data_IF_459377151006
#
_entry.id   IF_459377151006
#
_cell.length_a   1.000
_cell.length_b   1.000
_cell.length_c   1.000
_cell.angle_alpha   90.00
_cell.angle_beta   90.00
_cell.angle_gamma   90.00
#
_symmetry.space_group_name_H-M   'P 1'
#
loop_
_entity.id
_entity.type
_entity.pdbx_description
1 polymer ?
#
# COMPACT_ATOMS: atom_id res chain seq x y z
N UNK A 1 0.45 46.64 -19.73
CA UNK A 1 0.75 45.32 -20.24
C UNK A 1 -0.45 44.38 -19.92
N UNK A 2 -0.58 43.61 -21.60
CA UNK A 2 -1.53 42.63 -21.39
C UNK A 2 -0.80 41.41 -21.92
N UNK A 3 -1.67 39.91 -21.53
CA UNK A 3 -1.45 38.60 -21.55
C UNK A 3 -2.49 38.19 -21.90
N UNK A 4 -3.03 37.88 -23.42
CA UNK A 4 -4.16 37.36 -24.00
C UNK A 4 -3.89 35.72 -23.59
N UNK A 5 -4.99 34.62 -23.13
CA UNK A 5 -4.83 33.65 -23.23
C UNK A 5 -6.01 33.31 -23.88
N UNK A 6 -6.20 31.50 -23.58
CA UNK A 6 -7.21 30.74 -23.95
C UNK A 6 -7.94 29.83 -22.62
N UNK A 7 -8.97 30.20 -22.55
CA UNK A 7 -10.14 29.12 -21.34
C UNK A 7 -11.00 28.22 -21.62
N UNK A 8 -10.99 27.13 -20.97
CA UNK A 8 -12.41 26.44 -20.96
C UNK A 8 -12.77 27.07 -19.51
N UNK A 9 -13.93 27.62 -19.72
CA UNK A 9 -14.34 27.75 -18.21
C UNK A 9 -15.69 26.72 -18.18
N UNK A 10 -15.98 25.78 -17.48
CA UNK A 10 -17.17 24.45 -17.44
C UNK A 10 -18.37 25.80 -17.79
N UNK A 11 -18.35 26.73 -17.32
CA UNK A 11 -19.32 27.71 -17.58
C UNK A 11 -20.16 28.07 -18.86
N UNK A 12 -18.85 28.22 -19.60
CA UNK A 12 -19.76 28.80 -20.81
C UNK A 12 -20.13 28.12 -22.05
N UNK A 13 -20.37 26.95 -21.94
CA UNK A 13 -20.57 25.98 -22.99
C UNK A 13 -19.12 26.35 -24.00
N UNK A 14 -18.24 26.63 -24.14
CA UNK A 14 -16.97 27.43 -25.29
C UNK A 14 -15.82 27.63 -24.87
N UNK A 15 -15.15 27.45 -25.33
CA UNK A 15 -13.77 27.94 -25.33
C UNK A 15 -13.95 29.59 -25.66
N UNK A 16 -12.85 30.41 -24.51
CA UNK A 16 -12.90 31.64 -24.82
C UNK A 16 -11.81 32.17 -24.88
N UNK A 17 -11.55 33.75 -25.44
CA UNK A 17 -9.96 34.10 -24.68
C UNK A 17 -10.44 34.84 -23.33
N UNK A 18 -9.19 35.07 -22.51
CA UNK A 18 -8.83 35.50 -21.56
C UNK A 18 -7.87 36.87 -22.33
N UNK A 19 -8.10 37.84 -21.59
CA UNK A 19 -7.65 39.06 -21.18
C UNK A 19 -7.01 39.59 -20.30
N UNK A 20 -6.03 39.38 -19.82
CA UNK A 20 -5.25 40.34 -18.51
C UNK A 20 -4.67 41.45 -18.75
N UNK A 21 -5.21 42.71 -17.90
CA UNK A 21 -4.36 43.78 -18.26
C UNK A 21 -3.99 44.69 -17.11
N UNK A 22 -2.74 44.65 -17.14
CA UNK A 22 -1.47 45.54 -16.07
C UNK A 22 -1.62 46.78 -16.07
N UNK A 23 -2.43 47.62 -15.59
CA UNK A 23 -2.46 48.94 -15.89
C UNK A 23 -1.05 49.49 -14.73
N UNK A 24 -0.54 50.20 -15.50
CA UNK A 24 0.78 51.06 -14.24
C UNK A 24 0.39 51.90 -13.45
N UNK A 25 0.05 53.29 -14.11
CA UNK A 25 -0.75 54.25 -13.47
C UNK A 25 -1.54 54.23 -12.50
N UNK A 26 -1.86 52.92 -12.33
CA UNK A 26 -3.18 52.77 -11.14
C UNK A 26 -2.31 52.60 -9.71
N UNK A 27 -1.05 51.95 -9.55
CA UNK A 27 -0.02 52.25 -8.06
C UNK A 27 -1.07 50.82 -7.75
N UNK A 28 -0.97 50.18 -8.02
CA UNK A 28 -1.49 48.94 -7.53
C UNK A 28 -0.53 48.59 -6.06
N UNK A 29 -1.04 48.51 -5.00
CA UNK A 29 -0.12 47.64 -3.50
C UNK A 29 -0.18 46.11 -4.06
N UNK A 30 0.63 45.62 -3.57
CA UNK A 30 1.55 44.35 -3.09
C UNK A 30 1.14 43.74 -2.31
N UNK A 31 0.17 42.14 -2.20
CA UNK A 31 -0.41 41.57 -0.83
C UNK A 31 0.92 39.97 -1.19
N UNK A 32 0.52 39.72 -0.60
CA UNK A 32 1.40 37.79 0.38
C UNK A 32 0.56 36.82 -0.32
N UNK A 33 0.96 36.29 -1.35
CA UNK A 33 -0.04 35.07 -1.62
C UNK A 33 1.16 33.84 -0.92
N UNK A 34 0.10 33.34 -0.44
CA UNK A 34 0.92 31.93 0.42
C UNK A 34 0.46 30.52 -0.06
N UNK A 35 0.95 29.77 -0.49
CA UNK A 35 0.83 28.39 -0.94
C UNK A 35 0.31 27.50 0.17
N UNK A 36 -0.06 26.42 -0.48
CA UNK A 36 -0.37 24.81 0.32
C UNK A 36 0.63 24.26 0.80
N UNK A 37 2.11 24.93 0.44
CA UNK A 37 3.55 24.11 1.12
C UNK A 37 4.28 25.46 1.78
N UNK A 38 3.41 26.52 2.24
CA UNK A 38 3.84 27.17 2.83
C UNK A 38 4.39 28.24 2.33
N UNK A 39 4.83 28.45 0.80
CA UNK A 39 5.86 29.26 -0.05
C UNK A 39 5.23 30.92 -0.46
N UNK A 40 5.56 31.65 0.18
CA UNK A 40 5.09 33.36 -0.15
C UNK A 40 5.74 33.39 -1.36
N UNK A 41 4.68 34.74 -2.04
CA UNK A 41 5.42 34.96 -2.88
C UNK A 41 4.57 36.77 -3.16
N UNK A 42 4.63 37.50 -3.74
CA UNK A 42 4.06 38.98 -3.52
C UNK A 42 3.57 39.16 -4.91
N UNK A 43 2.14 39.67 -4.70
CA UNK A 43 1.67 39.48 -5.74
C UNK A 43 0.84 40.88 -5.97
N UNK A 44 0.54 41.32 -6.80
CA UNK A 44 0.03 42.53 -7.13
C UNK A 44 -1.61 42.56 -6.39
N UNK A 45 -1.92 43.29 -5.47
CA UNK A 45 -3.54 42.98 -4.74
C UNK A 45 -4.68 43.75 -5.55
N UNK A 46 -4.81 44.91 -6.58
CA UNK A 46 -5.93 44.72 -7.61
C UNK A 46 -5.47 44.02 -8.63
N UNK A 47 -6.59 43.15 -8.62
CA UNK A 47 -6.61 42.36 -10.23
C UNK A 47 -6.76 42.76 -11.18
N UNK A 48 -5.68 42.54 -12.02
CA UNK A 48 -5.48 43.11 -13.67
C UNK A 48 -6.82 42.91 -14.22
N UNK A 49 -7.38 43.54 -14.75
CA UNK A 49 -8.51 43.94 -15.78
C UNK A 49 -8.67 42.78 -16.39
N UNK A 50 -9.59 41.92 -16.02
CA UNK A 50 -9.39 40.65 -16.84
C UNK A 50 -11.04 40.72 -17.97
N UNK A 51 -10.59 40.77 -19.06
CA UNK A 51 -11.78 40.61 -19.83
C UNK A 51 -11.91 39.40 -20.30
N UNK A 52 -13.24 38.92 -20.49
CA UNK A 52 -13.22 37.32 -21.56
C UNK A 52 -14.09 37.73 -22.60
N UNK A 53 -13.67 36.98 -24.23
CA UNK A 53 -13.58 37.34 -25.01
C UNK A 53 -14.26 36.31 -25.66
N UNK A 54 -15.50 35.78 -25.46
CA UNK A 54 -16.10 34.20 -26.52
C UNK A 54 -15.72 34.70 -28.02
N UNK A 55 -15.96 33.55 -28.47
CA UNK A 55 -15.78 33.33 -29.74
C UNK A 55 -16.62 33.75 -30.72
N UNK A 56 -17.84 34.22 -29.92
CA UNK A 56 -18.81 35.34 -30.71
C UNK A 56 -19.32 36.41 -30.50
N UNK A 57 -18.35 37.18 -29.24
CA UNK A 57 -18.46 38.51 -28.56
C UNK A 57 -19.55 38.39 -27.61
N UNK A 58 -19.99 37.62 -26.65
CA UNK A 58 -21.50 37.58 -25.88
C UNK A 58 -20.83 36.96 -24.45
N UNK A 59 -21.28 37.76 -23.33
CA UNK A 59 -20.91 37.06 -22.16
C UNK A 59 -21.78 35.90 -21.75
N UNK A 60 -21.78 34.46 -21.24
CA UNK A 60 -22.38 33.35 -20.46
C UNK A 60 -21.67 32.80 -19.08
N UNK A 61 -22.49 32.01 -18.68
CA UNK A 61 -22.03 31.16 -17.61
C UNK A 61 -22.86 29.76 -17.37
N UNK A 62 -22.33 29.03 -16.14
CA UNK A 62 -22.79 27.36 -16.65
C UNK A 62 -21.60 26.19 -16.39
N UNK A 63 -21.55 25.50 -15.34
CA UNK A 63 -20.16 24.05 -15.12
C UNK A 63 -20.99 23.01 -15.89
N UNK A 64 -20.72 22.42 -15.90
CA UNK A 64 -20.71 20.82 -15.60
C UNK A 64 -20.28 19.88 -14.66
N UNK A 65 -21.20 19.52 -14.13
CA UNK A 65 -20.67 18.16 -12.40
C UNK A 65 -20.18 17.26 -13.03
N UNK A 66 -19.40 15.89 -12.59
CA UNK A 66 -19.41 14.69 -12.96
C UNK A 66 -18.25 14.31 -12.90
N UNK A 67 -17.37 13.81 -11.43
CA UNK A 67 -16.34 12.58 -11.61
C UNK A 67 -16.31 12.26 -9.94
N UNK A 68 -16.76 11.50 -8.90
CA UNK A 68 -17.07 11.29 -7.80
C UNK A 68 -15.35 11.28 -6.95
N UNK A 69 -14.34 11.22 -7.87
CA UNK A 69 -12.98 11.39 -7.03
C UNK A 69 -12.01 12.22 -8.30
N UNK A 70 -12.73 13.08 -8.79
CA UNK A 70 -11.55 14.11 -9.94
C UNK A 70 -10.86 14.60 -9.51
N UNK A 71 -9.96 14.53 -10.02
CA UNK A 71 -8.67 15.46 -9.73
C UNK A 71 -8.81 16.63 -10.82
N UNK A 72 -9.57 17.81 -10.50
CA UNK A 72 -9.55 18.82 -11.06
C UNK A 72 -8.20 20.06 -10.75
N UNK A 73 -7.65 20.55 -11.82
CA UNK A 73 -6.41 21.64 -11.51
C UNK A 73 -7.08 22.67 -12.10
N UNK A 74 -6.86 24.32 -11.62
CA UNK A 74 -7.16 25.19 -12.41
C UNK A 74 -5.97 26.37 -12.27
N UNK A 75 -5.61 27.31 -13.18
CA UNK A 75 -4.87 28.25 -13.15
C UNK A 75 -5.50 29.81 -13.38
N UNK A 76 -4.99 30.19 -12.47
CA UNK A 76 -5.41 31.90 -12.82
C UNK A 76 -4.60 32.54 -13.05
N UNK A 77 -4.53 33.26 -13.90
CA UNK A 77 -3.48 34.42 -14.06
C UNK A 77 -3.23 35.66 -13.65
N UNK A 78 -2.16 36.00 -12.68
CA UNK A 78 -1.66 37.05 -11.73
C UNK A 78 -0.48 37.50 -12.39
N UNK A 79 -0.02 38.68 -11.70
CA UNK A 79 0.95 39.67 -11.89
C UNK A 79 1.98 39.41 -10.41
N UNK A 80 3.13 39.05 -10.86
CA UNK A 80 3.89 39.22 -9.79
C UNK A 80 5.12 40.48 -9.45
N UNK A 81 5.04 40.81 -8.26
CA UNK A 81 6.03 41.80 -8.01
C UNK A 81 7.44 40.98 -7.26
N UNK A 82 8.28 41.23 -7.82
CA UNK A 82 9.87 41.22 -8.23
C UNK A 82 10.28 42.21 -7.29
N UNK A 83 9.93 42.86 -7.11
CA UNK A 83 10.52 44.65 -6.70
C UNK A 83 11.54 44.38 -5.70
N UNK A 84 10.75 43.09 -4.69
CA UNK A 84 11.44 42.85 -3.26
C UNK A 84 12.41 41.90 -3.82
N UNK A 85 12.84 41.03 -4.74
CA UNK A 85 13.50 39.81 -4.70
C UNK A 85 14.63 40.81 -5.56
N UNK A 86 16.09 40.43 -5.09
CA UNK A 86 17.65 40.78 -6.06
C UNK A 86 17.69 40.30 -6.89
N UNK A 87 18.09 40.94 -7.72
CA UNK A 87 17.67 40.90 -9.42
C UNK A 87 18.40 39.24 -9.94
N UNK A 88 17.59 38.31 -10.41
CA UNK A 88 18.32 36.73 -10.94
C UNK A 88 19.24 37.21 -11.99
N UNK A 89 19.94 36.51 -12.78
CA UNK A 89 20.69 36.83 -13.46
C UNK A 89 19.87 37.24 -14.97
N UNK A 90 20.41 37.68 -15.91
CA UNK A 90 19.62 38.21 -16.98
C UNK A 90 19.31 37.32 -17.99
N UNK A 91 19.46 36.60 -18.15
CA UNK A 91 19.60 35.10 -18.99
C UNK A 91 17.85 33.95 -18.07
N UNK A 92 17.26 35.19 -16.82
CA UNK A 92 16.35 34.50 -16.51
C UNK A 92 14.75 34.98 -17.18
N UNK A 93 14.87 36.11 -17.31
CA UNK A 93 13.91 37.14 -17.96
C UNK A 93 12.99 37.31 -19.25
N UNK A 94 12.91 36.00 -19.67
CA UNK A 94 11.95 36.04 -20.58
C UNK A 94 10.43 36.90 -20.29
N UNK A 95 10.50 38.26 -20.08
CA UNK A 95 9.26 38.56 -19.72
C UNK A 95 8.94 39.17 -18.91
N UNK A 96 9.52 39.91 -18.33
CA UNK A 96 9.56 40.67 -17.07
C UNK A 96 9.82 42.25 -17.50
N UNK A 97 8.88 43.41 -16.90
CA UNK A 97 8.93 44.73 -17.24
C UNK A 97 8.76 45.92 -16.45
N UNK A 98 9.48 46.45 -16.77
CA UNK A 98 9.53 47.42 -15.50
C UNK A 98 8.59 49.07 -15.48
N UNK A 99 7.52 48.87 -14.04
CA UNK A 99 6.68 50.15 -15.04
C UNK A 99 7.28 51.84 -14.77
N UNK A 100 6.93 52.30 -15.52
CA UNK A 100 7.08 53.90 -15.29
C UNK A 100 6.68 54.32 -14.04
N UNK A 101 5.51 54.50 -13.93
CA UNK A 101 5.40 55.27 -12.47
C UNK A 101 4.91 54.30 -11.40
N UNK A 102 5.17 53.18 -11.48
CA UNK A 102 4.83 51.91 -10.36
C UNK A 102 6.43 51.88 -10.04
N UNK A 103 7.55 52.09 -10.97
CA UNK A 103 8.78 51.12 -10.40
C UNK A 103 8.89 50.15 -10.58
N UNK A 104 7.47 49.23 -10.54
CA UNK A 104 7.80 47.78 -9.73
C UNK A 104 8.08 46.93 -11.09
N UNK A 105 8.94 46.12 -10.66
CA UNK A 105 9.49 45.11 -11.83
C UNK A 105 8.51 43.98 -11.13
N UNK A 106 7.44 43.77 -12.72
CA UNK A 106 6.49 43.05 -13.23
C UNK A 106 6.76 41.79 -13.92
N UNK A 107 5.97 40.75 -13.52
CA UNK A 107 5.75 39.87 -14.54
C UNK A 107 4.42 38.76 -14.79
N UNK A 108 3.92 38.81 -15.76
CA UNK A 108 2.80 37.19 -15.81
C UNK A 108 3.44 35.94 -14.99
N UNK A 109 2.39 35.59 -14.59
CA UNK A 109 2.22 34.03 -14.09
C UNK A 109 1.21 33.46 -13.33
N UNK A 110 1.03 32.40 -13.61
CA UNK A 110 -0.52 31.35 -12.92
C UNK A 110 -0.10 31.04 -11.71
N UNK A 111 -0.86 31.01 -11.01
CA UNK A 111 -1.73 30.46 -9.65
C UNK A 111 -2.21 29.70 -9.64
N UNK A 112 -2.06 28.23 -9.93
CA UNK A 112 -2.08 27.21 -9.52
C UNK A 112 -3.42 26.24 -8.24
N UNK A 113 -3.81 25.96 -8.29
CA UNK A 113 -5.06 25.39 -7.47
C UNK A 113 -5.23 23.74 -8.15
N UNK A 114 -5.57 23.10 -6.90
CA UNK A 114 -5.80 21.66 -7.42
C UNK A 114 -7.23 21.40 -6.17
N UNK A 115 -8.03 20.69 -7.13
CA UNK A 115 -8.84 20.07 -5.93
C UNK A 115 -9.17 18.84 -6.13
N UNK A 116 -9.39 18.11 -5.05
CA UNK A 116 -9.63 16.42 -5.15
C UNK A 116 -11.22 16.19 -4.75
N UNK A 117 -12.33 15.95 -5.82
CA UNK A 117 -14.20 15.42 -5.61
C UNK A 117 -13.96 14.56 -4.61
N UNK A 118 -15.11 14.83 -3.24
CA UNK A 118 -15.18 14.02 -2.45
C UNK A 118 -14.22 13.15 -1.82
N UNK A 119 -12.53 13.89 -1.41
CA UNK A 119 -11.79 13.44 -0.89
C UNK A 119 -11.78 13.07 0.51
N UNK A 120 -12.57 13.18 1.26
CA UNK A 120 -13.11 13.03 2.49
C UNK A 120 -13.92 11.38 2.49
N UNK A 121 -14.50 10.82 1.80
CA UNK A 121 -14.93 9.56 1.78
C UNK A 121 -13.70 8.58 1.26
N UNK A 122 -13.02 8.86 0.61
CA UNK A 122 -11.56 8.45 0.25
C UNK A 122 -10.25 8.19 1.47
N UNK A 123 -10.51 9.57 2.29
CA UNK A 123 -9.77 9.49 3.47
C UNK A 123 -10.51 8.16 4.71
N UNK A 124 -11.71 8.60 5.27
CA UNK A 124 -12.67 7.56 5.43
C UNK A 124 -12.79 6.10 5.80
N UNK A 125 -12.59 5.60 3.85
CA UNK A 125 -12.57 4.48 3.88
C UNK A 125 -10.95 3.76 4.00
N UNK A 126 -10.18 4.67 3.31
CA UNK A 126 -8.60 4.14 3.95
C UNK A 126 -8.26 3.98 5.69
N UNK A 127 -9.13 4.86 6.29
CA UNK A 127 -9.06 4.85 7.98
C UNK A 127 -9.74 3.48 8.18
N UNK A 128 -10.66 3.55 7.48
CA UNK A 128 -11.63 1.90 8.45
C UNK A 128 -10.88 1.00 7.53
N UNK A 129 -10.24 0.82 6.37
CA UNK A 129 -9.14 -0.37 5.92
C UNK A 129 -7.98 -0.39 6.71
N UNK A 130 -7.25 0.53 7.30
CA UNK A 130 -6.14 1.13 8.20
C UNK A 130 -6.54 0.14 9.23
N UNK A 131 -7.97 0.37 10.09
CA UNK A 131 -8.12 -0.41 11.17
C UNK A 131 -8.33 -1.71 11.29
N UNK A 132 -8.91 -1.67 9.85
CA UNK A 132 -9.35 -3.51 9.49
C UNK A 132 -7.95 -4.44 9.59
N UNK A 133 -6.61 -3.50 8.93
CA UNK A 133 -5.61 -4.39 8.79
C UNK A 133 -4.98 -4.58 10.00
N UNK A 134 -4.99 -3.68 11.30
CA UNK A 134 -4.14 -3.43 12.66
C UNK A 134 -4.80 -4.82 12.97
N UNK A 135 -6.49 -4.51 13.12
CA UNK A 135 -7.13 -5.79 13.57
C UNK A 135 -6.45 -7.05 13.12
N UNK A 136 -6.40 -7.89 11.89
CA UNK A 136 -6.14 -8.55 11.50
C UNK A 136 -4.11 -9.04 11.64
N UNK A 137 -3.46 -7.58 11.65
CA UNK A 137 -2.02 -8.00 12.07
C UNK A 137 -1.82 -7.92 13.31
N UNK A 138 -3.11 -7.90 14.13
CA UNK A 138 -2.87 -7.86 15.85
C UNK A 138 -2.33 -9.16 16.12
N UNK A 139 -2.43 -10.58 15.35
CA UNK A 139 -2.48 -11.81 16.36
C UNK A 139 -0.64 -12.03 15.52
N UNK A 140 -0.48 -11.10 14.24
CA UNK A 140 0.88 -11.42 13.94
C UNK A 140 2.24 -10.46 15.16
N UNK A 141 1.41 -9.53 15.21
CA UNK A 141 2.31 -8.66 16.11
C UNK A 141 2.58 -9.09 18.16
N UNK A 142 1.24 -10.05 18.28
CA UNK A 142 0.99 -10.71 19.50
C UNK A 142 2.05 -11.61 19.45
N UNK A 143 2.25 -12.95 18.13
CA UNK A 143 3.29 -13.91 17.85
C UNK A 143 4.64 -13.20 18.19
N UNK A 144 4.94 -11.91 17.31
CA UNK A 144 6.40 -12.02 17.17
C UNK A 144 6.60 -11.22 18.71
N UNK A 145 5.85 -10.35 19.16
CA UNK A 145 6.17 -9.84 20.79
C UNK A 145 6.61 -10.83 21.36
N UNK A 146 5.51 -12.33 21.28
CA UNK A 146 6.10 -13.44 22.32
C UNK A 146 7.44 -14.07 21.97
N UNK A 147 7.71 -14.06 20.68
CA UNK A 147 8.85 -14.50 20.17
C UNK A 147 9.88 -13.75 21.40
N UNK A 148 10.44 -12.38 20.73
CA UNK A 148 11.01 -11.56 21.40
C UNK A 148 10.72 -11.56 22.82
N UNK A 149 10.03 -11.56 23.54
CA UNK A 149 10.59 -11.92 24.85
C UNK A 149 10.91 -13.09 25.07
N UNK A 150 10.87 -14.60 24.42
CA UNK A 150 11.19 -15.57 24.26
C UNK A 150 12.86 -15.16 24.46
N UNK A 151 13.49 -14.35 23.18
CA UNK A 151 15.12 -14.26 22.89
C UNK A 151 15.79 -13.68 24.21
N UNK A 152 14.76 -12.33 24.66
CA UNK A 152 15.04 -12.12 25.94
C UNK A 152 15.51 -12.06 27.10
N UNK A 153 14.29 -13.63 27.77
CA UNK A 153 14.49 -14.19 28.81
C UNK A 153 15.34 -15.39 28.17
N UNK A 154 16.29 -15.66 26.86
CA UNK A 154 17.01 -16.65 26.38
C UNK A 154 16.03 -18.28 26.67
N UNK A 155 14.44 -18.14 26.44
CA UNK A 155 14.32 -19.35 26.89
C UNK A 155 14.02 -19.86 25.14
N UNK A 156 13.21 -21.16 24.68
CA UNK A 156 13.35 -21.63 23.01
C UNK A 156 12.19 -20.71 22.24
N UNK A 157 12.80 -19.97 21.60
CA UNK A 157 12.52 -18.98 20.68
C UNK A 157 11.43 -19.63 19.50
N UNK A 158 9.99 -18.51 19.57
CA UNK A 158 9.23 -18.77 18.61
C UNK A 158 9.99 -17.88 17.46
N UNK A 159 10.34 -18.52 16.56
CA UNK A 159 10.80 -17.72 15.80
C UNK A 159 9.54 -17.78 14.42
N UNK A 160 9.59 -16.55 14.52
CA UNK A 160 8.39 -16.39 13.57
C UNK A 160 8.24 -15.23 12.39
N UNK A 161 8.77 -16.02 11.07
CA UNK A 161 9.16 -15.28 9.62
C UNK A 161 7.38 -14.87 8.85
N UNK A 162 6.83 -13.82 9.34
CA UNK A 162 6.12 -13.04 8.95
C UNK A 162 5.89 -13.07 7.66
N UNK A 163 7.27 -13.01 6.73
CA UNK A 163 6.75 -13.07 5.41
C UNK A 163 6.50 -13.81 4.73
N UNK A 164 7.13 -15.40 5.46
CA UNK A 164 7.09 -16.64 5.07
C UNK A 164 5.29 -16.86 5.44
N UNK A 165 5.11 -16.37 6.79
CA UNK A 165 3.67 -16.20 6.70
C UNK A 165 2.54 -16.30 6.11
N UNK A 166 2.93 -15.17 5.47
CA UNK A 166 1.91 -14.30 4.66
C UNK A 166 1.13 -15.62 3.68
N UNK A 167 1.82 -16.52 2.77
CA UNK A 167 1.28 -17.12 1.98
C UNK A 167 0.19 -17.88 2.13
N UNK A 168 -0.19 -17.64 4.06
CA UNK A 168 -1.20 -18.72 4.58
C UNK A 168 -2.11 -17.83 4.88
N UNK A 169 -2.15 -16.22 4.86
CA UNK A 169 -2.54 -15.29 5.64
C UNK A 169 -3.57 -14.93 4.71
N UNK A 170 -4.22 -15.54 3.77
CA UNK A 170 -4.48 -14.85 2.19
C UNK A 170 -5.59 -13.61 2.42
N UNK A 171 -6.31 -13.58 3.65
CA UNK A 171 -7.42 -12.29 3.61
C UNK A 171 -6.25 -11.29 4.33
N UNK A 172 -5.25 -11.30 5.27
CA UNK A 172 -4.26 -10.25 5.19
C UNK A 172 -3.76 -9.33 3.77
N UNK A 173 -3.49 -10.52 3.00
CA UNK A 173 -2.73 -10.03 1.67
C UNK A 173 -3.56 -9.37 0.71
N UNK A 174 -5.01 -10.16 0.97
CA UNK A 174 -6.12 -9.33 0.49
C UNK A 174 -6.60 -7.65 0.74
N UNK A 175 -6.43 -7.48 1.79
CA UNK A 175 -7.21 -6.71 2.54
C UNK A 175 -5.83 -5.48 2.74
N UNK A 176 -4.70 -6.38 2.58
CA UNK A 176 -3.71 -5.03 2.51
C UNK A 176 -3.28 -4.40 1.16
N UNK A 177 -3.63 -5.33 0.45
CA UNK A 177 -3.57 -5.01 -1.39
C UNK A 177 -4.49 -3.97 -1.45
N UNK A 178 -6.28 -4.21 -0.77
CA UNK A 178 -7.00 -3.44 -1.27
C UNK A 178 -6.88 -2.07 -0.66
N UNK A 179 -6.13 -2.14 0.49
CA UNK A 179 -5.96 -0.53 1.40
C UNK A 179 -5.11 0.27 0.29
N UNK A 180 -3.99 -0.36 -0.02
CA UNK A 180 -2.43 -0.22 -0.72
C UNK A 180 -3.64 0.39 -2.03
N UNK A 181 -4.55 0.05 -2.90
CA UNK A 181 -5.42 0.45 -4.22
C UNK A 181 -5.67 1.26 -3.95
N UNK A 182 -5.99 2.20 -2.85
CA UNK A 182 -6.38 3.51 -2.37
C UNK A 182 -4.88 4.57 -3.23
N UNK A 183 -3.80 3.89 -2.66
CA UNK A 183 -2.69 4.94 -2.92
C UNK A 183 -2.02 4.87 -4.19
N UNK A 184 -3.05 4.12 -5.26
CA UNK A 184 -2.77 5.08 -6.80
C UNK A 184 -3.70 6.11 -7.03
N UNK A 185 -4.38 6.73 -6.30
CA UNK A 185 -4.63 7.96 -6.48
C UNK A 185 -4.25 9.13 -5.39
N UNK A 186 -2.92 8.54 -4.79
CA UNK A 186 -1.49 9.74 -4.21
C UNK A 186 -0.85 9.65 -5.09
N UNK A 187 -0.67 9.10 -5.93
CA UNK A 187 0.51 9.15 -6.85
C UNK A 187 0.21 9.76 -7.90
N UNK A 188 -1.16 9.54 -8.36
CA UNK A 188 -1.36 10.65 -9.40
C UNK A 188 -2.06 12.18 -8.56
N UNK A 189 -1.77 12.47 -8.12
CA UNK A 189 -1.65 13.54 -7.56
C UNK A 189 -0.25 14.31 -7.12
N UNK A 190 0.42 13.39 -6.25
CA UNK A 190 2.11 13.27 -6.64
C UNK A 190 2.97 13.87 -7.77
N UNK A 191 2.59 13.27 -8.82
CA UNK A 191 2.70 13.64 -10.20
C UNK A 191 2.85 15.34 -10.67
N UNK A 192 1.83 15.74 -10.08
CA UNK A 192 1.14 16.87 -10.67
C UNK A 192 2.42 18.47 -10.15
N UNK A 193 2.83 17.93 -8.76
CA UNK A 193 3.60 18.19 -7.97
C UNK A 193 5.31 18.52 -8.26
N UNK A 194 5.66 18.00 -9.64
CA UNK A 194 7.02 17.86 -9.94
C UNK A 194 7.70 18.71 -10.23
N UNK A 195 9.18 19.08 -9.31
CA UNK A 195 9.63 20.12 -9.59
C UNK A 195 9.70 21.37 -8.16
N UNK A 196 8.70 21.20 -7.15
CA UNK A 196 8.46 21.81 -6.10
C UNK A 196 9.15 21.37 -4.90
N UNK A 197 9.40 21.89 -4.09
CA UNK A 197 9.85 21.43 -2.86
C UNK A 197 9.74 20.58 -2.25
N UNK A 198 8.00 20.56 -1.67
CA UNK A 198 7.92 19.07 -1.14
C UNK A 198 7.00 18.23 -2.56
N UNK A 199 6.75 18.59 -3.68
CA UNK A 199 6.29 17.50 -4.60
C UNK A 199 7.08 15.81 -4.68
N UNK A 200 8.69 16.09 -4.43
CA UNK A 200 9.25 14.79 -4.63
C UNK A 200 8.89 14.28 -3.48
N UNK A 201 8.89 14.77 -1.94
CA UNK A 201 8.69 14.03 -1.02
C UNK A 201 7.23 13.15 -1.03
N UNK A 202 6.12 13.50 -1.58
CA UNK A 202 4.84 13.53 -1.92
C UNK A 202 4.94 12.00 -2.84
N UNK A 203 5.55 12.40 -4.04
CA UNK A 203 5.17 11.60 -5.12
C UNK A 203 6.14 9.93 -4.43
N UNK A 204 7.37 10.18 -4.01
CA UNK A 204 7.89 8.97 -3.47
C UNK A 204 7.50 8.47 -2.29
N UNK A 205 6.34 9.06 -1.24
CA UNK A 205 6.17 8.38 -0.33
C UNK A 205 4.81 7.61 -0.76
N UNK A 206 4.14 8.33 -1.96
CA UNK A 206 2.98 7.65 -3.01
C UNK A 206 3.40 6.10 -3.57
N UNK A 207 4.82 6.34 -4.29
CA UNK A 207 5.45 5.49 -5.24
C UNK A 207 5.57 4.58 -4.08
N UNK A 208 6.29 4.31 -3.27
CA UNK A 208 6.47 3.33 -1.56
C UNK A 208 5.10 2.42 -1.16
N UNK A 209 4.08 3.55 -1.36
CA UNK A 209 2.63 2.64 -0.88
C UNK A 209 2.04 2.50 -2.07
N UNK A 210 2.08 2.46 -3.25
CA UNK A 210 1.76 2.14 -4.38
C UNK A 210 2.51 0.58 -4.31
N UNK A 211 4.34 0.71 -4.09
CA UNK A 211 4.85 -0.30 -4.36
C UNK A 211 4.09 -1.78 -3.58
N UNK A 212 4.27 -1.33 -2.44
CA UNK A 212 3.10 -2.23 -1.33
C UNK A 212 1.70 -3.32 -1.47
N UNK A 213 1.18 -1.86 -2.77
CA UNK A 213 0.20 -2.54 -3.33
C UNK A 213 0.46 -3.78 -4.50
N UNK A 214 1.97 -3.64 -5.15
CA UNK A 214 1.61 -4.64 -6.29
C UNK A 214 2.91 -5.53 -5.51
N UNK A 215 3.55 -5.67 -4.34
CA UNK A 215 3.56 -6.55 -3.91
C UNK A 215 2.84 -7.53 -2.94
N UNK A 216 1.86 -6.89 -2.67
CA UNK A 216 0.71 -7.48 -1.88
C UNK A 216 0.20 -8.32 -2.96
N UNK A 217 -0.41 -7.72 -4.39
CA UNK A 217 -0.76 -8.59 -5.35
C UNK A 217 -0.05 -9.90 -6.26
N UNK A 218 1.25 -9.31 -6.23
CA UNK A 218 2.43 -10.54 -6.45
C UNK A 218 2.00 -11.69 -5.78
N UNK A 219 2.23 -11.36 -4.16
CA UNK A 219 1.86 -13.16 -3.25
C UNK A 219 0.67 -13.11 -2.86
N UNK A 220 -0.40 -12.68 -3.20
CA UNK A 220 -1.72 -13.04 -3.88
C UNK A 220 -1.69 -13.94 -4.55
N UNK A 221 -0.93 -13.30 -5.99
CA UNK A 221 -0.93 -14.59 -7.66
C UNK A 221 0.00 -15.83 -7.13
N UNK A 222 0.93 -15.15 -6.34
CA UNK A 222 2.01 -16.37 -6.12
C UNK A 222 0.81 -17.66 -5.29
N UNK A 223 0.14 -16.99 -3.96
CA UNK A 223 -0.81 -18.02 -3.07
C UNK A 223 -1.73 -18.30 -4.10
N UNK A 224 -2.51 -17.94 -5.22
CA UNK A 224 -2.89 -19.10 -6.06
C UNK A 224 -2.38 -19.64 -6.64
N UNK A 225 -1.51 -19.83 -6.96
CA UNK A 225 -0.65 -20.69 -7.92
C UNK A 225 -0.40 -21.66 -7.03
N UNK A 226 0.31 -21.75 -5.73
CA UNK A 226 0.50 -22.54 -4.44
C UNK A 226 -0.37 -22.98 -4.64
N UNK A 227 -2.09 -22.84 -4.57
CA UNK A 227 -3.06 -23.81 -4.58
C UNK A 227 -3.70 -24.66 -5.72
N UNK A 228 -2.95 -24.56 -6.62
CA UNK A 228 -3.10 -25.30 -8.00
C UNK A 228 -2.66 -26.74 -8.02
N UNK A 229 -3.55 -27.96 -7.92
CA UNK A 229 -2.93 -29.01 -7.12
C UNK A 229 -2.12 -29.33 -8.23
N UNK A 230 -0.82 -29.99 -7.91
CA UNK A 230 0.23 -30.45 -8.41
C UNK A 230 0.47 -31.86 -8.10
N UNK A 231 0.56 -32.73 -9.34
CA UNK A 231 0.76 -33.71 -9.29
C UNK A 231 2.26 -34.44 -8.80
N UNK A 232 3.41 -33.51 -8.53
CA UNK A 232 5.02 -33.55 -8.73
C UNK A 232 5.09 -33.93 -7.07
N UNK A 233 5.81 -34.44 -6.38
CA UNK A 233 6.48 -34.00 -4.96
C UNK A 233 7.44 -33.30 -4.63
N UNK A 234 7.71 -32.58 -5.89
CA UNK A 234 9.34 -31.80 -5.62
C UNK A 234 8.59 -30.22 -6.61
N UNK A 235 8.52 -29.29 -5.76
CA UNK A 235 8.38 -27.74 -5.89
C UNK A 235 9.25 -27.17 -5.88
N UNK A 236 9.19 -26.01 -6.64
CA UNK A 236 9.75 -24.68 -6.75
C UNK A 236 9.71 -24.33 -4.92
N UNK A 237 10.59 -23.53 -4.94
CA UNK A 237 11.18 -22.53 -3.84
C UNK A 237 11.24 -21.32 -3.99
N UNK A 238 10.55 -20.14 -3.52
CA UNK A 238 11.64 -18.52 -3.88
C UNK A 238 11.46 -17.97 -2.11
N UNK A 239 12.73 -17.18 -2.16
CA UNK A 239 12.83 -16.34 -0.98
C UNK A 239 11.86 -15.23 -0.44
N UNK A 240 10.92 -15.66 0.52
CA UNK A 240 9.65 -14.58 0.68
C UNK A 240 10.43 -13.27 0.83
N UNK A 241 11.30 -13.13 1.80
CA UNK A 241 11.94 -11.78 2.31
C UNK A 241 12.39 -10.56 0.94
N UNK A 242 13.00 -11.57 0.23
CA UNK A 242 13.83 -11.27 -0.81
C UNK A 242 12.87 -10.47 -2.11
N UNK A 243 11.42 -10.95 -1.80
CA UNK A 243 10.28 -10.81 -3.14
C UNK A 243 9.58 -9.43 -2.44
N UNK A 244 9.62 -9.19 -0.94
CA UNK A 244 8.78 -8.21 -0.76
C UNK A 244 9.68 -7.34 -0.62
N UNK A 245 10.88 -7.21 0.00
CA UNK A 245 12.37 -5.81 -0.43
C UNK A 245 12.41 -5.33 -2.09
N UNK A 246 12.64 -6.54 -1.92
CA UNK A 246 13.25 -6.47 -3.59
C UNK A 246 11.61 -5.81 -4.34
N UNK A 247 10.43 -6.11 -4.15
CA UNK A 247 9.39 -5.19 -5.09
C UNK A 247 9.57 -3.48 -4.63
N UNK A 248 9.00 -3.59 -3.01
CA UNK A 248 8.93 -2.81 -2.35
C UNK A 248 10.45 -1.53 -2.64
N UNK A 249 11.39 -2.07 -2.89
CA UNK A 249 12.61 -0.92 -3.15
C UNK A 249 12.75 -0.86 -4.52
N UNK A 250 12.42 -1.79 -5.40
CA UNK A 250 13.30 -1.04 -6.71
C UNK A 250 11.65 -0.65 -7.73
N UNK A 251 10.72 -0.89 -7.04
CA UNK A 251 9.43 -0.29 -7.91
C UNK A 251 9.46 1.52 -7.57
N UNK A 252 9.81 2.24 -6.27
CA UNK A 252 9.97 3.11 -6.39
C UNK A 252 10.92 4.14 -7.18
N UNK A 253 12.30 3.16 -7.69
CA UNK A 253 13.21 3.51 -8.37
C UNK A 253 12.66 3.98 -9.70
N UNK A 254 11.67 2.85 -10.31
CA UNK A 254 11.22 2.58 -11.53
C UNK A 254 10.29 3.69 -11.98
N UNK A 255 9.63 4.30 -11.00
CA UNK A 255 8.46 5.18 -10.66
C UNK A 255 9.27 6.82 -11.36
N UNK A 256 10.03 6.90 -9.64
CA UNK A 256 11.43 7.69 -10.50
C UNK A 256 11.91 8.11 -11.14
N UNK A 257 12.55 7.32 -12.09
CA UNK A 257 13.42 7.49 -13.32
C UNK A 257 11.64 7.75 -14.44
N UNK A 258 10.71 7.93 -14.51
CA UNK A 258 9.81 8.67 -15.20
C UNK A 258 8.80 9.55 -14.80
N UNK A 259 9.30 10.32 -13.38
CA UNK A 259 8.38 10.88 -12.75
C UNK A 259 8.16 12.03 -13.90
N UNK A 260 9.34 12.60 -14.33
CA UNK A 260 9.19 14.14 -15.17
C UNK A 260 8.16 13.85 -15.73
N UNK A 261 8.52 12.73 -16.66
CA UNK A 261 7.72 12.01 -17.75
C UNK A 261 6.12 12.03 -17.45
N UNK A 262 6.05 11.19 -16.11
CA UNK A 262 4.15 11.37 -16.12
C UNK A 262 3.52 12.51 -15.77
N UNK A 263 4.98 13.89 -15.04
CA UNK A 263 4.07 14.97 -14.96
C UNK A 263 4.26 15.31 -16.17
N UNK A 264 4.72 15.48 -17.28
CA UNK A 264 4.11 15.90 -18.21
C UNK A 264 3.49 15.11 -18.90
N UNK A 265 3.31 14.23 -19.09
CA UNK A 265 1.67 13.26 -19.76
C UNK A 265 0.20 13.52 -18.75
N UNK A 266 0.70 14.27 -17.69
CA UNK A 266 -0.93 14.77 -17.18
C UNK A 266 -1.04 16.40 -17.18
N UNK A 267 0.22 17.46 -17.66
CA UNK A 267 -0.45 18.18 -17.80
C UNK A 267 -0.56 18.78 -19.75
N UNK A 268 0.22 17.45 -20.77
CA UNK A 268 0.13 17.62 -21.92
C UNK A 268 -1.24 16.68 -22.53
N UNK A 269 -2.42 18.22 -21.84
CA UNK A 269 -4.09 17.74 -23.02
C UNK A 269 -3.64 18.64 -24.45
N UNK A 270 -4.97 17.54 -24.95
CA UNK A 270 -4.86 18.62 -26.34
C UNK A 270 -5.38 19.67 -26.16
N UNK A 271 -5.48 20.48 -26.95
CA UNK A 271 -6.12 21.84 -26.88
C UNK A 271 -7.00 21.84 -27.43
N UNK A 272 -8.09 22.77 -27.05
CA UNK A 272 -9.60 22.51 -27.54
C UNK A 272 -9.71 24.20 -28.20
N UNK A 273 -9.18 24.86 -28.11
CA UNK A 273 -8.48 26.38 -28.57
C UNK A 273 -7.56 26.76 -28.95
N UNK A 274 -6.64 26.78 -29.80
CA UNK A 274 -5.53 27.29 -30.15
C UNK A 274 -5.16 28.97 -30.22
N UNK A 275 -4.21 29.40 -29.49
CA UNK A 275 -3.69 30.67 -30.54
C UNK A 275 -3.17 30.68 -32.20
N UNK A 276 -3.93 31.47 -33.13
CA UNK A 276 -3.71 31.13 -34.65
C UNK A 276 -2.51 32.93 -34.08
N UNK A 277 -0.95 32.36 -34.13
CA UNK A 277 -0.10 32.88 -34.09
C UNK A 277 0.38 32.97 -35.56
N UNK A 278 0.47 34.07 -36.58
CA UNK A 278 1.48 33.72 -37.49
C UNK A 278 1.14 32.90 -38.51
N UNK A 279 -0.35 31.61 -38.69
CA UNK A 279 -0.35 31.14 -39.50
C UNK A 279 -0.34 29.53 -38.43
N UNK A 280 0.65 29.36 -37.24
CA UNK A 280 0.90 28.35 -36.55
C UNK A 280 -0.05 28.41 -35.20
N UNK A 281 -0.83 27.69 -35.28
CA UNK A 281 -2.13 27.16 -33.51
C UNK A 281 -0.72 26.53 -32.67
N UNK A 282 -0.64 28.06 -31.49
CA UNK A 282 -0.23 27.36 -30.12
C UNK A 282 -1.41 27.24 -29.05
N UNK A 283 -1.02 26.39 -28.23
CA UNK A 283 -2.04 26.09 -26.95
C UNK A 283 -1.43 27.06 -26.10
N UNK A 284 -2.87 26.98 -25.72
CA UNK A 284 -2.91 28.76 -24.61
C UNK A 284 -3.96 28.56 -23.81
N UNK A 285 -4.06 27.76 -22.80
CA UNK A 285 -4.77 27.10 -21.99
C UNK A 285 -6.07 26.92 -21.91
N UNK A 286 -6.92 26.74 -23.22
CA UNK A 286 -7.97 25.92 -23.45
C UNK A 286 -7.74 24.80 -23.90
N UNK A 287 -7.91 23.57 -22.94
CA UNK A 287 -7.59 22.64 -23.30
C UNK A 287 -8.86 21.19 -23.20
N UNK A 288 -9.54 20.12 -24.06
CA UNK A 288 -10.57 19.30 -24.00
C UNK A 288 -9.89 18.59 -23.05
N UNK A 289 -11.80 18.21 -22.51
CA UNK A 289 -12.01 17.56 -21.28
C UNK A 289 -11.35 16.23 -21.32
N UNK A 290 -10.08 15.23 -21.76
CA UNK A 290 -9.35 14.55 -22.46
C UNK A 290 -9.60 13.44 -20.93
N UNK A 291 -9.37 12.50 -20.90
CA UNK A 291 -9.36 11.19 -19.78
C UNK A 291 -8.04 11.17 -19.81
N UNK A 292 -7.07 11.51 -18.67
CA UNK A 292 -5.55 11.38 -18.10
C UNK A 292 -5.09 9.69 -18.36
N UNK A 293 -4.44 9.13 -18.38
CA UNK A 293 -4.20 7.81 -17.96
C UNK A 293 -3.89 7.78 -16.42
N UNK A 294 -4.02 6.87 -15.52
CA UNK A 294 -3.60 6.37 -13.85
C UNK A 294 -2.71 6.17 -14.24
N UNK A 295 -1.03 6.59 -13.20
CA UNK A 295 0.33 5.88 -13.34
C UNK A 295 -0.10 4.80 -13.22
N UNK A 296 -0.89 4.20 -12.35
CA UNK A 296 -0.68 2.59 -11.99
C UNK A 296 -0.45 1.74 -13.69
N UNK A 297 -1.54 2.42 -14.18
CA UNK A 297 -1.58 1.85 -16.19
C UNK A 297 -0.84 2.42 -16.95
N UNK A 298 -0.34 3.34 -17.26
CA UNK A 298 0.69 3.70 -17.49
C UNK A 298 2.19 3.08 -17.39
N UNK A 299 2.74 2.82 -15.78
CA UNK A 299 3.40 2.34 -15.79
C UNK A 299 3.78 0.74 -16.03
N UNK A 300 2.48 0.03 -16.25
CA UNK A 300 2.53 -1.40 -16.23
C UNK A 300 3.78 -2.05 -17.23
N UNK A 301 4.14 -1.38 -18.30
CA UNK A 301 4.84 -2.05 -19.48
C UNK A 301 6.02 -1.92 -18.60
N UNK A 302 6.47 -1.21 -17.45
CA UNK A 302 8.00 -0.77 -16.53
C UNK A 302 7.71 -1.78 -15.31
N UNK A 303 6.71 -2.06 -15.13
CA UNK A 303 6.19 -2.63 -13.49
C UNK A 303 6.45 -4.24 -13.82
N UNK A 304 5.97 -4.58 -14.67
CA UNK A 304 5.76 -5.96 -15.43
C UNK A 304 7.25 -6.60 -15.13
N UNK A 305 8.00 -6.45 -15.81
CA UNK A 305 9.44 -6.52 -15.95
C UNK A 305 9.95 -6.65 -14.45
N UNK A 306 10.11 -5.28 -14.42
CA UNK A 306 10.81 -5.24 -12.51
C UNK A 306 10.33 -6.57 -11.92
N UNK A 307 8.66 -6.47 -11.57
CA UNK A 307 8.41 -7.59 -10.36
C UNK A 307 8.46 -8.88 -11.26
N UNK A 308 9.03 -9.19 -12.57
CA UNK A 308 9.09 -10.77 -13.07
C UNK A 308 10.27 -11.09 -12.75
N UNK A 309 11.31 -10.08 -12.83
CA UNK A 309 12.72 -9.93 -12.77
C UNK A 309 13.12 -10.29 -11.10
N UNK A 310 12.34 -9.62 -10.66
CA UNK A 310 12.68 -9.94 -8.94
C UNK A 310 11.66 -11.18 -8.34
N UNK A 311 11.39 -11.57 -9.16
CA UNK A 311 10.39 -13.21 -8.39
C UNK A 311 11.27 -13.93 -9.29
N UNK A 312 11.95 -13.61 -10.19
CA UNK A 312 13.30 -14.75 -10.92
C UNK A 312 14.26 -15.00 -10.02
N UNK A 313 14.68 -13.67 -9.17
CA UNK A 313 16.00 -13.38 -8.54
C UNK A 313 15.29 -13.93 -7.41
N UNK A 314 14.15 -13.69 -7.11
CA UNK A 314 13.43 -14.40 -5.59
C UNK A 314 13.82 -16.66 -6.08
N UNK A 315 13.26 -17.26 -6.87
CA UNK A 315 13.66 -18.24 -7.27
C UNK A 315 14.91 -18.82 -7.06
N UNK A 316 14.92 -18.09 -8.26
CA UNK A 316 17.23 -18.63 -8.61
C UNK A 316 17.63 -18.16 -7.18
N UNK A 317 18.08 -17.44 -6.31
CA UNK A 317 18.46 -17.74 -5.11
C UNK A 317 18.40 -18.54 -4.27
N UNK A 318 16.90 -18.45 -3.60
CA UNK A 318 16.41 -20.22 -3.10
C UNK A 318 16.74 -21.26 -3.56
N UNK A 319 17.08 -21.35 -5.50
CA UNK A 319 17.36 -22.64 -6.09
C UNK A 319 19.16 -22.92 -5.47
N UNK A 320 19.88 -22.06 -5.64
CA UNK A 320 21.31 -21.88 -5.44
C UNK A 320 21.35 -21.73 -4.23
N UNK A 321 20.68 -21.39 -3.10
CA UNK A 321 20.89 -21.68 -1.31
C UNK A 321 20.41 -22.83 -1.09
N UNK A 322 19.51 -23.78 -1.87
CA UNK A 322 19.12 -24.74 -1.77
C UNK A 322 20.41 -26.07 -1.95
N UNK A 323 20.68 -25.61 -3.56
CA UNK A 323 21.84 -26.46 -4.26
C UNK A 323 23.18 -26.80 -3.02
N UNK A 324 23.71 -25.56 -2.33
CA UNK A 324 24.75 -25.55 -1.50
C UNK A 324 24.24 -26.24 -0.59
N UNK A 325 23.01 -26.32 0.38
CA UNK A 325 23.01 -26.88 1.47
C UNK A 325 22.67 -27.69 1.35
N UNK A 326 21.83 -28.71 0.29
CA UNK A 326 21.29 -29.99 0.51
C UNK A 326 21.15 -30.87 -0.71
N UNK A 327 22.25 -30.02 -1.83
CA UNK A 327 22.95 -30.87 -3.23
C UNK A 327 21.33 -30.74 -3.98
N UNK A 328 19.77 -30.49 -3.77
CA UNK A 328 19.08 -30.45 -4.90
C UNK A 328 18.43 -29.17 -4.56
N UNK A 329 18.06 -28.81 -6.23
CA UNK A 329 17.34 -27.31 -6.37
C UNK A 329 16.08 -27.65 -6.31
N UNK A 330 15.17 -28.49 -6.14
CA UNK A 330 13.80 -28.23 -5.80
C UNK A 330 13.93 -28.73 -4.63
N UNK A 331 12.81 -28.42 -3.72
CA UNK A 331 12.02 -28.61 -2.38
C UNK A 331 10.92 -29.94 -2.42
N UNK A 332 11.16 -31.17 -1.84
CA UNK A 332 11.14 -32.16 -1.49
C UNK A 332 9.86 -32.14 -0.51
N UNK A 333 8.79 -31.99 -0.76
CA UNK A 333 6.96 -32.12 0.11
C UNK A 333 6.72 -33.58 0.41
N UNK A 334 6.87 -34.86 -0.39
CA UNK A 334 6.81 -36.45 0.22
C UNK A 334 6.19 -36.28 1.53
N UNK A 335 7.47 -35.98 2.25
CA UNK A 335 6.78 -36.09 3.97
C UNK A 335 5.93 -35.51 4.50
N UNK A 336 5.11 -34.20 4.05
CA UNK A 336 4.46 -33.99 4.07
C UNK A 336 2.39 -34.59 4.32
N UNK A 337 3.16 -35.62 3.69
CA UNK A 337 1.67 -36.83 3.48
C UNK A 337 2.00 -38.31 4.52
N UNK A 338 3.14 -38.03 4.96
CA UNK A 338 3.03 -38.72 6.06
C UNK A 338 2.87 -37.88 7.62
N UNK A 339 2.67 -36.95 7.73
CA UNK A 339 2.57 -36.35 9.05
C UNK A 339 0.67 -35.55 9.05
N UNK A 340 0.01 -36.23 10.02
CA UNK A 340 -1.43 -36.01 10.16
C UNK A 340 -1.86 -34.57 10.25
N UNK A 341 -1.22 -33.47 10.70
CA UNK A 341 -1.17 -32.27 10.99
C UNK A 341 -0.93 -31.52 9.38
N UNK A 342 -0.07 -32.04 8.54
CA UNK A 342 0.83 -31.43 7.39
C UNK A 342 -0.67 -31.70 6.59
N UNK A 343 -1.01 -33.03 6.20
CA UNK A 343 -2.09 -33.46 5.42
C UNK A 343 -3.44 -32.78 5.66
N UNK A 344 -4.18 -32.28 6.93
CA UNK A 344 -4.81 -31.10 7.10
C UNK A 344 -4.65 -30.03 6.49
N UNK A 345 -3.85 -29.37 6.64
CA UNK A 345 -3.32 -28.01 6.51
C UNK A 345 -3.66 -27.29 4.94
N UNK A 346 -3.48 -28.65 4.48
CA UNK A 346 -3.20 -27.91 2.14
C UNK A 346 -1.68 -27.78 2.08
N UNK A 347 -1.19 -28.66 1.59
CA UNK A 347 0.21 -28.65 0.87
C UNK A 347 0.32 -27.53 -0.07
N UNK A 348 1.47 -26.44 -0.44
CA UNK A 348 1.51 -25.74 -1.66
C UNK A 348 1.75 -26.71 -3.04
N UNK A 349 1.43 -26.23 -4.18
CA UNK A 349 1.28 -27.44 -4.95
C UNK A 349 2.45 -27.02 -5.72
N UNK A 350 2.59 -25.86 -6.88
CA UNK A 350 3.57 -25.23 -7.74
C UNK A 350 4.78 -24.53 -7.13
N UNK A 351 4.76 -23.78 -6.02
CA UNK A 351 5.50 -22.48 -5.68
C UNK A 351 5.25 -22.47 -4.08
N UNK A 352 6.25 -22.33 -3.50
CA UNK A 352 6.01 -21.70 -1.57
C UNK A 352 7.25 -21.02 -1.54
N UNK A 353 7.12 -20.16 -1.05
CA UNK A 353 7.72 -19.34 0.50
C UNK A 353 8.37 -19.82 1.87
N UNK A 354 8.07 -20.86 2.05
CA UNK A 354 7.50 -21.63 3.19
C UNK A 354 8.54 -22.95 3.37
N UNK A 355 9.74 -22.55 4.50
CA UNK A 355 10.82 -23.75 4.32
C UNK A 355 10.10 -25.02 4.87
N UNK A 356 9.28 -25.95 3.79
CA UNK A 356 8.86 -27.27 3.99
C UNK A 356 10.27 -28.06 3.89
N UNK A 357 11.12 -28.30 4.18
CA UNK A 357 12.05 -29.22 4.46
C UNK A 357 11.62 -30.13 5.16
N UNK A 358 12.37 -31.43 5.03
CA UNK A 358 12.01 -32.63 6.04
C UNK A 358 13.25 -32.23 7.07
N UNK A 359 14.23 -31.41 6.82
CA UNK A 359 14.89 -31.10 8.10
C UNK A 359 14.93 -30.33 8.71
N UNK A 360 13.97 -29.12 8.44
CA UNK A 360 13.32 -28.08 9.64
C UNK A 360 12.32 -29.01 10.43
N UNK A 361 11.84 -30.53 10.55
CA UNK A 361 11.08 -31.16 11.42
C UNK A 361 11.58 -31.71 12.43
N UNK A 362 10.93 -32.60 13.60
CA UNK A 362 12.02 -33.08 14.42
C UNK A 362 11.62 -34.61 14.30
N UNK A 363 12.72 -35.22 13.65
CA UNK A 363 12.76 -36.86 13.86
C UNK A 363 12.51 -37.59 15.43
N UNK A 364 11.29 -37.89 15.69
CA UNK A 364 11.22 -38.73 16.66
C UNK A 364 10.98 -39.98 16.61
N UNK A 365 11.71 -40.87 16.94
CA UNK A 365 11.99 -42.47 16.18
C UNK A 365 11.56 -42.78 15.16
N UNK A 366 10.71 -42.82 14.21
CA UNK A 366 10.35 -43.31 12.62
C UNK A 366 9.62 -42.09 11.83
N UNK A 367 9.08 -40.90 12.76
CA UNK A 367 7.94 -40.26 12.42
C UNK A 367 8.48 -38.85 12.41
N UNK A 368 7.98 -38.19 11.50
CA UNK A 368 8.50 -36.76 11.76
C UNK A 368 7.47 -35.42 12.27
N UNK A 369 7.59 -35.03 13.11
CA UNK A 369 7.24 -33.97 13.46
C UNK A 369 7.39 -32.71 13.28
N UNK A 370 6.13 -31.40 13.28
CA UNK A 370 6.36 -30.09 12.81
C UNK A 370 6.36 -29.26 14.02
N UNK A 371 7.50 -28.40 14.34
CA UNK A 371 7.80 -27.95 15.11
C UNK A 371 6.62 -26.71 15.45
N UNK A 372 6.25 -26.05 16.74
CA UNK A 372 5.64 -25.23 16.99
C UNK A 372 5.75 -23.77 15.89
N UNK A 373 6.85 -22.87 16.30
CA UNK A 373 7.27 -22.25 15.36
C UNK A 373 6.53 -22.36 13.95
N UNK A 374 6.93 -23.38 13.45
CA UNK A 374 6.32 -23.88 11.79
C UNK A 374 4.54 -24.08 11.94
N UNK A 375 4.14 -24.51 12.70
CA UNK A 375 2.61 -24.32 12.53
C UNK A 375 2.15 -22.90 12.84
N UNK A 376 3.16 -22.04 13.42
CA UNK A 376 2.68 -20.35 13.20
C UNK A 376 2.73 -20.12 11.95
N UNK A 377 3.89 -20.17 11.32
CA UNK A 377 4.22 -19.91 10.22
C UNK A 377 3.16 -20.77 8.87
N UNK A 378 2.69 -21.76 8.89
CA UNK A 378 1.35 -21.94 9.01
C UNK A 378 -0.43 -21.17 8.87
N UNK A 379 -0.16 -20.74 10.04
CA UNK A 379 -1.03 -19.69 10.39
C UNK A 379 -1.95 -20.32 11.77
N UNK A 380 -1.29 -20.90 12.34
CA UNK A 380 -1.95 -21.52 13.15
C UNK A 380 -1.06 -21.42 14.60
N UNK A 381 -2.41 -21.14 15.28
CA UNK A 381 -1.81 -21.19 17.22
C UNK A 381 -2.33 -21.75 18.03
N UNK A 382 -1.63 -21.99 19.12
CA UNK A 382 -2.15 -23.30 20.12
C UNK A 382 -2.35 -22.28 21.33
N UNK A 383 -3.73 -22.67 21.84
CA UNK A 383 -4.19 -22.21 22.73
C UNK A 383 -4.39 -23.24 24.32
N UNK A 384 -4.34 -23.34 25.25
CA UNK A 384 -4.82 -24.10 26.10
C UNK A 384 -5.74 -23.18 27.17
N UNK A 385 -6.79 -24.63 27.89
CA UNK A 385 -7.71 -23.16 29.10
C UNK A 385 -6.85 -23.32 30.39
N UNK A 386 -6.99 -21.51 30.73
CA UNK A 386 -6.37 -21.28 31.97
C UNK A 386 -7.15 -21.64 32.96
N UNK A 387 -6.59 -22.68 33.86
CA UNK A 387 -7.20 -23.57 34.61
C UNK A 387 -6.75 -22.54 36.11
N UNK A 388 -7.54 -22.01 36.91
CA UNK A 388 -6.77 -21.30 38.13
C UNK A 388 -6.55 -22.56 38.85
N UNK A 389 -4.61 -21.93 39.46
CA UNK A 389 -4.41 -23.16 40.45
C UNK A 389 -4.89 -23.26 41.37
N UNK A 390 -5.85 -22.66 41.85
CA UNK A 390 -6.16 -23.04 43.04
C UNK A 390 -7.25 -23.88 42.89
N UNK A 391 -7.66 -24.23 42.17
CA UNK A 391 -8.33 -25.57 42.02
C UNK A 391 -7.53 -26.51 41.67
N UNK A 392 -6.21 -26.71 41.50
CA UNK A 392 -5.65 -28.26 41.20
C UNK A 392 -4.87 -28.27 42.41
N UNK A 393 -5.16 -27.81 43.77
CA UNK A 393 -4.93 -28.05 44.89
C UNK A 393 -5.81 -28.35 45.63
N UNK A 394 -6.90 -28.19 45.56
CA UNK A 394 -8.16 -28.95 46.28
C UNK A 394 -8.43 -30.19 45.61
N UNK A 395 -7.67 -31.11 45.05
CA UNK A 395 -7.55 -32.42 44.78
C UNK A 395 -6.63 -33.08 45.22
N UNK A 396 -6.37 -33.45 46.53
CA UNK A 396 -4.80 -33.71 47.02
C UNK A 396 -4.62 -35.19 46.49
N UNK A 397 -4.15 -35.47 45.42
CA UNK A 397 -3.63 -36.78 45.28
C UNK A 397 -2.51 -36.69 44.21
N UNK A 398 -1.44 -37.00 45.03
CA UNK A 398 -0.03 -37.06 44.88
C UNK A 398 0.45 -37.10 43.39
N UNK A 399 1.49 -36.30 43.43
CA UNK A 399 2.64 -36.25 42.62
C UNK A 399 3.15 -37.04 41.06
N UNK A 400 1.85 -38.03 40.85
CA UNK A 400 1.99 -38.69 39.62
C UNK A 400 0.94 -38.51 38.28
N UNK A 401 0.36 -37.02 38.38
CA UNK A 401 -0.29 -36.16 37.56
C UNK A 401 0.32 -35.46 36.75
N UNK A 402 1.55 -35.63 36.39
CA UNK A 402 1.84 -34.74 35.66
C UNK A 402 2.20 -35.13 34.42
N UNK A 403 1.75 -36.07 33.76
CA UNK A 403 1.71 -36.60 32.65
C UNK A 403 -0.33 -36.91 32.20
N UNK A 404 -1.38 -36.18 32.81
CA UNK A 404 -2.63 -36.27 32.71
C UNK A 404 -2.35 -35.13 31.08
N UNK A 405 -2.48 -35.87 30.01
CA UNK A 405 -3.41 -35.36 28.98
C UNK A 405 -3.52 -33.68 28.84
N UNK A 406 -2.41 -32.78 28.78
CA UNK A 406 -3.36 -31.33 28.28
C UNK A 406 -3.42 -31.43 27.07
N UNK A 407 -4.90 -31.55 26.46
CA UNK A 407 -5.21 -31.34 25.53
C UNK A 407 -5.04 -30.05 24.90
N UNK A 408 -4.11 -29.97 23.77
CA UNK A 408 -4.19 -28.78 23.47
C UNK A 408 -5.19 -28.19 22.38
N UNK A 409 -5.55 -27.00 21.92
CA UNK A 409 -6.35 -26.95 21.38
C UNK A 409 -5.60 -25.93 19.71
N UNK A 410 -5.74 -26.34 18.67
CA UNK A 410 -5.35 -25.69 17.74
C UNK A 410 -5.95 -24.52 17.18
N UNK A 411 -5.89 -23.07 17.01
CA UNK A 411 -6.66 -22.38 16.16
C UNK A 411 -6.18 -21.26 15.08
N UNK A 412 -7.13 -20.91 14.23
CA UNK A 412 -5.93 -20.20 13.24
C UNK A 412 -5.54 -18.60 13.83
N UNK A 413 -4.25 -18.49 13.10
CA UNK A 413 -3.73 -17.06 14.01
C UNK A 413 -5.21 -16.29 13.77
N UNK A 414 -5.69 -15.91 12.99
CA UNK A 414 -6.73 -14.86 12.98
C UNK A 414 -7.67 -15.02 13.90
N UNK A 415 -8.00 -16.14 14.32
CA UNK A 415 -8.76 -16.33 15.68
C UNK A 415 -8.11 -16.35 17.17
N UNK A 416 -6.95 -16.18 16.84
CA UNK A 416 -5.91 -16.06 18.43
C UNK A 416 -6.57 -15.19 19.25
N UNK A 417 -6.65 -13.97 18.87
CA UNK A 417 -6.69 -12.19 19.47
C UNK A 417 -8.12 -12.80 20.19
N UNK A 418 -9.36 -12.91 19.06
CA UNK A 418 -10.62 -13.31 19.43
C UNK A 418 -10.54 -14.17 21.01
N UNK A 419 -9.95 -15.26 20.49
CA UNK A 419 -9.91 -16.25 21.61
C UNK A 419 -9.62 -15.79 22.91
N UNK A 420 -8.33 -15.29 22.75
CA UNK A 420 -7.42 -14.97 24.06
C UNK A 420 -8.37 -13.41 24.61
N UNK A 421 -8.68 -12.99 23.91
CA UNK A 421 -9.30 -11.44 24.51
C UNK A 421 -11.16 -11.92 25.07
N UNK A 422 -11.20 -12.47 24.75
CA UNK A 422 -12.81 -13.61 25.42
C UNK A 422 -13.72 -12.90 24.13
N UNK A 423 -13.47 -12.07 22.95
CA UNK A 423 -14.60 -12.11 21.95
C UNK A 423 -15.72 -13.51 21.94
N UNK A 424 -15.08 -14.78 21.88
CA UNK A 424 -15.59 -15.74 21.45
C UNK A 424 -16.77 -16.14 22.65
N UNK A 425 -16.56 -15.00 23.96
CA UNK A 425 -18.12 -15.08 24.99
C UNK A 425 -19.49 -14.52 24.42
N UNK A 426 -18.78 -13.57 23.62
CA UNK A 426 -20.26 -12.53 23.07
C UNK A 426 -20.45 -12.67 21.59
N UNK A 427 -19.44 -13.36 20.80
CA UNK A 427 -19.94 -13.56 19.41
C UNK A 427 -21.01 -14.64 19.24
N UNK A 428 -21.87 -14.28 18.36
CA UNK A 428 -22.65 -15.53 17.83
C UNK A 428 -21.99 -16.44 17.00
N UNK A 429 -23.04 -18.04 17.39
CA UNK A 429 -22.05 -19.14 16.57
C UNK A 429 -21.24 -19.21 15.41
N UNK A 430 -22.35 -18.20 14.50
CA UNK A 430 -21.20 -18.15 13.13
C UNK A 430 -20.24 -17.44 13.07
N UNK A 431 -19.98 -16.34 13.70
CA UNK A 431 -18.60 -15.90 14.14
C UNK A 431 -17.81 -16.17 15.23
N UNK A 432 -18.23 -16.89 15.67
CA UNK A 432 -17.27 -18.10 17.40
C UNK A 432 -16.11 -18.60 16.83
N UNK A 433 -14.53 -18.17 16.56
CA UNK A 433 -13.93 -18.65 16.56
C UNK A 433 -13.51 -20.22 16.39
N UNK A 434 -13.27 -20.74 15.55
CA UNK A 434 -13.59 -22.36 15.31
C UNK A 434 -12.02 -22.76 15.39
N UNK A 435 -12.23 -23.82 16.28
CA UNK A 435 -10.58 -24.78 16.79
C UNK A 435 -10.59 -25.24 15.37
N UNK A 436 -9.32 -25.34 14.93
CA UNK A 436 -8.49 -26.30 13.75
C UNK A 436 -8.82 -27.93 14.18
N UNK A 437 -8.28 -28.00 15.46
CA UNK A 437 -8.18 -29.56 16.13
C UNK A 437 -7.62 -29.49 17.02
N UNK A 438 -7.14 -30.56 18.20
CA UNK A 438 -6.63 -30.97 19.11
C UNK A 438 -5.66 -31.45 19.06
N UNK A 439 -4.51 -31.56 19.81
CA UNK A 439 -3.12 -32.27 19.84
C UNK A 439 -2.79 -33.28 21.07
N UNK A 440 -3.45 -34.04 21.41
CA UNK A 440 -3.09 -34.85 22.27
C UNK A 440 -1.62 -35.90 22.42
N UNK A 441 -0.70 -36.40 23.27
CA UNK A 441 0.17 -36.65 22.92
C UNK A 441 0.97 -36.93 21.79
N UNK A 442 0.78 -35.35 21.03
CA UNK A 442 1.77 -34.99 19.92
C UNK A 442 1.04 -35.71 18.64
N UNK A 443 -0.36 -35.90 18.88
CA UNK A 443 -0.73 -36.31 17.71
C UNK A 443 -2.04 -35.87 17.42
N UNK A 444 -1.75 -35.18 16.02
CA UNK A 444 -3.22 -34.19 15.61
C UNK A 444 -3.98 -34.91 15.52
N UNK A 445 -5.61 -34.40 15.93
CA UNK A 445 -6.91 -35.09 15.91
C UNK A 445 -7.70 -33.79 15.46
N UNK A 446 -8.68 -34.04 13.72
CA UNK A 446 -9.01 -33.06 13.70
C UNK A 446 -10.18 -32.92 13.89
N UNK A 447 -10.69 -31.69 14.92
CA UNK A 447 -11.86 -31.27 15.04
C UNK A 447 -13.27 -30.04 14.42
N UNK A 448 -13.70 -30.77 13.41
CA UNK A 448 -14.74 -29.74 12.46
C UNK A 448 -15.73 -29.26 13.27
N UNK A 449 -16.06 -30.36 14.56
CA UNK A 449 -17.46 -30.33 15.78
C UNK A 449 -17.43 -29.43 16.47
N UNK A 450 -15.93 -28.81 16.87
CA UNK A 450 -16.05 -28.51 18.63
C UNK A 450 -15.98 -26.84 17.90
N UNK A 451 -16.38 -26.11 19.13
CA UNK A 451 -16.07 -24.99 19.11
C UNK A 451 -15.66 -24.93 20.53
N UNK A 452 -15.00 -23.49 20.80
CA UNK A 452 -14.14 -23.02 22.00
C UNK A 452 -15.63 -22.74 23.04
N UNK A 453 -15.65 -23.18 24.44
CA UNK A 453 -16.32 -22.97 25.28
C UNK A 453 -16.28 -22.15 25.58
N UNK A 454 -18.36 -20.93 26.06
CA UNK A 454 -17.79 -19.71 26.10
C UNK A 454 -17.45 -19.33 27.62
N UNK A 455 -17.38 -20.30 28.27
CA UNK A 455 -17.01 -19.90 29.68
C UNK A 455 -15.89 -19.97 30.15
N UNK A 456 -15.37 -20.42 29.17
CA UNK A 456 -13.60 -21.02 29.66
C UNK A 456 -12.78 -19.51 29.09
N UNK A 457 -11.78 -19.12 30.10
CA UNK A 457 -10.87 -18.60 29.53
C UNK A 457 -9.15 -19.44 28.94
N UNK A 458 -8.53 -18.75 27.84
CA UNK A 458 -7.70 -19.53 26.72
C UNK A 458 -6.66 -18.53 27.35
N UNK A 459 -5.21 -19.39 27.04
CA UNK A 459 -4.23 -18.62 27.23
C UNK A 459 -3.35 -19.61 26.00
N UNK A 460 -2.64 -18.53 25.58
CA UNK A 460 -1.65 -18.78 23.94
C UNK A 460 -0.61 -19.92 24.87
N UNK A 461 -0.53 -20.82 24.48
CA UNK A 461 0.82 -21.65 24.53
C UNK A 461 1.48 -21.52 23.53
N UNK A 462 2.83 -21.92 24.10
CA UNK A 462 4.14 -22.21 22.85
C UNK A 462 4.07 -23.31 21.74
N UNK A 463 3.00 -24.15 21.88
CA UNK A 463 2.61 -25.10 21.46
C UNK A 463 3.32 -26.28 21.60
N UNK A 464 3.71 -27.59 21.04
CA UNK A 464 4.16 -29.08 21.17
C UNK A 464 4.44 -29.30 19.80
N UNK A 465 5.27 -30.18 19.54
CA UNK A 465 5.71 -30.62 18.46
C UNK A 465 3.90 -31.44 17.63
N UNK A 466 4.25 -31.33 16.74
CA UNK A 466 2.78 -32.44 15.88
C UNK A 466 3.12 -33.10 14.85
N UNK A 467 2.52 -34.56 15.27
CA UNK A 467 2.32 -35.29 14.04
C UNK A 467 1.04 -35.70 13.72
#
# INVERSE_FOLDING_TARGET
MALLETTVRGATGGDAFLLTIFADMALPNSTVDVGSDGFTVAVIEAPPHRLLIATNGSMATISPLGNHFLISSSAYSVVLDLSATPPPPPSSHGGSFVGRDSKKVVCFAWSIGHVVANWEGLFNLQLVMVIINGIFFGADFFLTNQGLQGFIAKKPILTYDLSAGTERRKAVLVLSGSDCLLSSHYINVGRIYHGSSFGTIVFLFSALILATCWEASTHVALAFISCIPCPFTRIVSYNPRLLVFGIILTLPCVYWSQYEAMSRDFHEAPFGLALNISGTLRPSGAYVDAPVSTIALHMFPCCYPTIFGVILLAVAESMVQRKRLYGVFLLDVSWTKTNGFLSCCGVPGWITGIALDAQNAIKIGNKLFVKPSFQVVLGYATIVQNVPKAASDATGTDATRDNELTTMTIVSVYDLLPSLLGFHKWLPPWATPKPFGTITKHEFHLRTDLMLAKDTAYVHDRGTCVN
#
